data_IF_289692375102
#
_entry.id   IF_289692375102
#
_cell.length_a   1.000
_cell.length_b   1.000
_cell.length_c   1.000
_cell.angle_alpha   90.00
_cell.angle_beta   90.00
_cell.angle_gamma   90.00
#
_symmetry.space_group_name_H-M   'P 1'
#
loop_
_entity.id
_entity.type
_entity.pdbx_description
1 polymer ?
#
# COMPACT_ATOMS: atom_id res chain seq x y z
N UNK A 1 -28.44 32.73 0.55
CA UNK A 1 -27.73 31.46 0.71
C UNK A 1 -26.23 31.42 0.47
N UNK A 2 -25.27 31.79 0.90
CA UNK A 2 -24.26 31.86 0.06
C UNK A 2 -23.36 31.83 1.55
N UNK A 3 -22.74 30.56 1.78
CA UNK A 3 -21.68 30.36 3.13
C UNK A 3 -21.66 29.09 3.45
N UNK A 4 -20.66 28.52 2.52
CA UNK A 4 -20.51 27.21 2.63
C UNK A 4 -19.12 26.66 2.22
N UNK A 5 -18.18 27.58 1.15
CA UNK A 5 -17.26 27.63 0.31
C UNK A 5 -16.06 27.79 0.89
N UNK A 6 -15.70 28.01 2.63
CA UNK A 6 -14.63 28.84 3.08
C UNK A 6 -14.02 27.45 4.00
N UNK A 7 -14.68 26.29 4.75
CA UNK A 7 -14.29 25.55 5.18
C UNK A 7 -13.58 24.14 4.38
N UNK A 8 -13.50 23.64 3.08
CA UNK A 8 -13.36 22.85 2.21
C UNK A 8 -11.98 23.41 2.02
N UNK A 9 -11.37 24.26 1.36
CA UNK A 9 -10.08 24.81 1.26
C UNK A 9 -9.15 24.43 2.14
N UNK A 10 -9.56 24.84 3.55
CA UNK A 10 -9.16 24.59 4.83
C UNK A 10 -8.59 22.93 5.18
N UNK A 11 -9.74 22.11 4.87
CA UNK A 11 -9.19 20.59 5.11
C UNK A 11 -8.26 20.18 4.00
N UNK A 12 -8.22 20.29 2.72
CA UNK A 12 -7.35 19.78 1.91
C UNK A 12 -6.67 20.35 2.10
N UNK A 13 -5.83 21.36 2.37
CA UNK A 13 -4.30 22.46 2.54
C UNK A 13 -3.80 21.22 4.05
N UNK A 14 -4.57 20.80 4.81
CA UNK A 14 -3.88 20.26 6.16
C UNK A 14 -3.68 19.11 5.72
N UNK A 15 -4.52 18.25 4.76
CA UNK A 15 -4.48 16.60 4.26
C UNK A 15 -3.13 16.54 3.59
N UNK A 16 -2.64 17.53 2.65
CA UNK A 16 -1.54 17.81 1.61
C UNK A 16 -0.21 18.22 2.94
N UNK A 17 -0.74 19.37 3.40
CA UNK A 17 0.15 19.09 4.50
C UNK A 17 0.94 18.31 5.29
N UNK A 18 -0.04 17.23 5.91
CA UNK A 18 0.33 15.96 6.84
C UNK A 18 0.97 14.93 6.14
N UNK A 19 0.28 14.81 4.67
CA UNK A 19 0.75 13.79 3.63
C UNK A 19 2.54 14.50 3.45
N UNK A 20 2.74 15.78 3.25
CA UNK A 20 4.31 16.06 2.98
C UNK A 20 5.27 15.86 4.02
N UNK A 21 4.50 16.06 5.06
CA UNK A 21 5.20 15.73 6.42
C UNK A 21 5.57 13.97 6.32
N UNK A 22 4.85 13.83 6.07
CA UNK A 22 5.15 11.62 5.86
C UNK A 22 6.04 11.27 4.61
N UNK A 23 6.01 12.16 4.24
CA UNK A 23 7.00 12.04 2.61
C UNK A 23 8.47 12.09 3.13
N UNK A 24 8.46 13.35 3.84
CA UNK A 24 9.55 13.88 4.73
C UNK A 24 10.17 13.20 5.67
N UNK A 25 9.78 12.45 6.54
CA UNK A 25 9.42 11.50 7.48
C UNK A 25 10.17 9.95 6.32
N UNK A 26 10.04 10.24 5.34
CA UNK A 26 10.34 8.45 4.94
C UNK A 26 9.51 7.80 4.63
N UNK A 27 7.87 7.65 4.63
CA UNK A 27 7.05 7.08 3.97
C UNK A 27 7.29 5.97 2.87
N UNK A 28 7.91 6.38 2.16
CA UNK A 28 7.70 6.05 0.42
C UNK A 28 9.22 4.62 1.04
N UNK A 29 10.16 5.27 1.69
CA UNK A 29 10.93 4.29 2.21
C UNK A 29 10.78 3.02 2.94
N UNK A 30 9.80 3.81 3.29
CA UNK A 30 8.89 2.12 4.41
C UNK A 30 8.34 1.90 4.10
N UNK A 31 7.63 2.53 2.85
CA UNK A 31 6.26 1.32 1.59
C UNK A 31 7.03 0.65 0.99
N UNK A 32 8.34 0.68 0.57
CA UNK A 32 9.31 0.30 -0.51
C UNK A 32 10.12 -1.22 0.50
N UNK A 33 10.35 -0.75 1.44
CA UNK A 33 11.03 -1.72 2.70
C UNK A 33 9.78 -2.49 2.85
N UNK A 34 8.51 -2.11 3.03
CA UNK A 34 7.64 -3.30 3.41
C UNK A 34 7.03 -4.01 2.43
N UNK A 35 7.34 -3.61 0.75
CA UNK A 35 7.22 -4.43 -0.46
C UNK A 35 8.51 -5.55 -0.58
N UNK A 36 9.49 -5.42 0.21
CA UNK A 36 10.55 -6.16 -0.22
C UNK A 36 10.18 -7.02 1.09
N UNK A 37 10.03 -6.81 2.36
CA UNK A 37 9.55 -7.80 3.77
C UNK A 37 8.83 -8.31 3.34
N UNK A 38 7.59 -7.90 2.36
CA UNK A 38 6.53 -8.71 2.28
C UNK A 38 6.94 -9.90 1.21
N UNK A 39 7.42 -9.58 0.17
CA UNK A 39 7.82 -10.83 -0.63
C UNK A 39 8.31 -11.74 -0.39
N UNK A 40 9.63 -11.52 0.48
CA UNK A 40 10.88 -12.05 0.86
C UNK A 40 9.83 -13.07 2.14
N UNK A 41 9.00 -12.62 2.98
CA UNK A 41 8.17 -13.83 3.52
C UNK A 41 7.15 -14.17 3.23
N UNK A 42 6.69 -13.87 1.74
CA UNK A 42 6.26 -15.26 1.35
C UNK A 42 6.98 -16.08 0.44
N UNK A 43 7.86 -16.24 -0.16
CA UNK A 43 8.82 -17.15 -0.22
C UNK A 43 9.57 -17.40 0.48
N UNK A 44 9.76 -17.42 1.67
CA UNK A 44 10.85 -17.68 2.60
C UNK A 44 10.06 -17.83 4.25
N UNK A 45 9.85 -19.07 4.44
CA UNK A 45 8.91 -19.66 5.88
C UNK A 45 10.04 -18.93 7.03
N UNK A 46 10.83 -19.24 6.69
CA UNK A 46 11.66 -19.11 7.98
C UNK A 46 12.41 -17.12 8.12
N UNK A 47 12.25 -16.65 7.13
CA UNK A 47 12.94 -15.25 6.68
C UNK A 47 11.54 -14.45 7.36
N UNK A 48 9.93 -15.01 7.45
CA UNK A 48 8.97 -14.78 7.84
C UNK A 48 8.95 -14.96 9.51
N UNK A 49 8.92 -16.40 9.73
CA UNK A 49 9.46 -16.40 11.47
C UNK A 49 10.22 -15.53 11.98
N UNK A 50 11.52 -15.14 11.36
CA UNK A 50 12.65 -14.25 11.85
C UNK A 50 12.12 -13.02 12.07
N UNK A 51 11.42 -12.38 10.98
CA UNK A 51 10.68 -10.82 11.06
C UNK A 51 9.35 -11.25 12.25
N UNK A 52 8.70 -12.42 12.67
CA UNK A 52 8.34 -12.24 13.48
C UNK A 52 8.55 -11.98 14.64
N UNK A 53 9.42 -13.02 14.75
CA UNK A 53 9.88 -12.94 16.06
C UNK A 53 10.93 -11.03 16.46
N UNK A 54 11.26 -10.35 15.89
CA UNK A 54 12.04 -9.25 15.71
C UNK A 54 10.64 -8.35 15.87
N UNK A 55 9.51 -8.24 15.04
CA UNK A 55 8.15 -7.84 15.05
C UNK A 55 7.71 -7.26 17.08
N UNK A 56 7.56 -8.84 17.25
CA UNK A 56 6.96 -8.93 18.46
C UNK A 56 7.85 -8.29 19.19
N UNK A 57 9.02 -8.14 19.23
CA UNK A 57 9.83 -7.55 20.34
C UNK A 57 9.96 -6.19 19.98
N UNK A 58 8.81 -5.51 19.59
CA UNK A 58 9.31 -4.17 19.35
C UNK A 58 7.66 -3.62 19.11
N UNK A 59 6.86 -4.47 19.49
CA UNK A 59 5.23 -4.49 20.16
C UNK A 59 4.56 -4.01 18.79
N UNK A 60 5.14 -4.64 17.50
CA UNK A 60 4.52 -4.46 15.91
C UNK A 60 4.54 -5.95 15.62
N UNK A 61 3.19 -5.83 14.46
CA UNK A 61 3.05 -6.93 14.07
C UNK A 61 2.76 -7.49 12.63
N UNK A 62 3.03 -8.77 12.08
CA UNK A 62 3.13 -8.65 10.43
C UNK A 62 1.93 -7.95 10.02
N UNK A 63 0.28 -7.25 10.59
CA UNK A 63 -0.58 -6.63 9.96
C UNK A 63 -0.01 -5.43 10.13
N UNK A 64 0.81 -4.68 10.71
CA UNK A 64 1.35 -3.25 10.39
C UNK A 64 1.90 -3.48 9.35
N UNK A 65 3.02 -4.07 9.19
CA UNK A 65 3.44 -4.63 7.98
C UNK A 65 2.50 -4.58 6.44
N UNK A 66 1.20 -5.09 6.63
CA UNK A 66 0.47 -5.50 5.35
C UNK A 66 -0.43 -4.38 5.11
N UNK A 67 -0.53 -3.48 6.69
CA UNK A 67 -1.29 -2.66 6.41
C UNK A 67 -0.37 -0.73 5.36
N UNK A 68 0.83 -0.89 6.08
CA UNK A 68 1.84 -0.01 5.02
C UNK A 68 1.44 -0.70 3.65
N UNK A 69 1.60 -2.02 3.03
CA UNK A 69 1.42 -2.39 1.72
C UNK A 69 0.06 -2.15 1.27
N UNK A 70 -1.31 -2.13 1.85
CA UNK A 70 -2.33 -2.09 1.50
C UNK A 70 -2.14 -0.56 0.99
N UNK A 71 -2.14 0.34 1.89
CA UNK A 71 -1.96 1.65 1.95
C UNK A 71 -1.39 2.09 0.43
N UNK A 72 -0.24 1.40 0.35
CA UNK A 72 0.91 1.82 -0.86
C UNK A 72 0.12 1.26 -2.06
N UNK A 73 -0.59 -0.10 -2.25
CA UNK A 73 -1.36 -0.45 -3.47
C UNK A 73 -2.49 0.57 -3.33
N UNK A 74 -3.28 1.08 -2.56
CA UNK A 74 -4.31 2.08 -2.99
C UNK A 74 -3.63 3.31 -3.54
N UNK A 75 -2.48 3.97 -2.85
CA UNK A 75 -2.02 4.89 -3.38
C UNK A 75 -1.53 5.05 -4.96
N UNK A 76 -0.93 3.86 -5.45
CA UNK A 76 -0.63 3.33 -6.83
C UNK A 76 -1.44 3.13 -7.72
N UNK A 77 -2.85 2.70 -7.03
CA UNK A 77 -3.76 2.79 -7.50
C UNK A 77 -4.44 4.20 -8.06
N UNK A 78 -4.42 5.24 -7.27
CA UNK A 78 -5.47 6.19 -7.35
C UNK A 78 -4.09 7.13 -8.68
N UNK A 79 -2.97 6.57 -8.36
CA UNK A 79 -2.01 7.41 -9.32
C UNK A 79 -2.37 6.64 -11.10
N UNK A 80 -2.50 5.39 -10.87
CA UNK A 80 -2.14 5.09 -12.00
C UNK A 80 -3.34 5.44 -13.20
N UNK A 81 -4.84 5.31 -12.26
CA UNK A 81 -6.02 5.78 -12.26
C UNK A 81 -5.75 7.29 -13.14
N UNK A 82 -5.01 8.13 -12.13
CA UNK A 82 -5.15 9.84 -12.78
C UNK A 82 -4.44 9.41 -14.09
N UNK A 83 -3.09 8.58 -14.39
CA UNK A 83 -1.85 8.24 -15.21
C UNK A 83 -2.76 7.94 -16.42
N UNK A 84 -3.90 6.84 -16.66
CA UNK A 84 -4.56 6.46 -17.64
C UNK A 84 -5.74 7.51 -17.88
N UNK A 85 -6.67 8.24 -17.21
CA UNK A 85 -7.42 9.31 -17.38
C UNK A 85 -6.34 10.15 -18.23
N UNK A 86 -5.12 10.86 -18.06
CA UNK A 86 -4.40 12.14 -18.78
C UNK A 86 -3.89 11.19 -19.41
N UNK A 87 -3.51 10.27 -20.29
CA UNK A 87 -2.86 9.70 -21.18
C UNK A 87 -4.28 9.73 -22.26
N UNK A 88 -5.48 9.10 -21.52
CA UNK A 88 -6.57 8.96 -22.74
C UNK A 88 -6.94 10.49 -23.13
N UNK A 89 -6.82 11.73 -22.30
CA UNK A 89 -6.85 12.89 -22.80
C UNK A 89 -5.56 13.57 -24.04
N UNK A 90 -4.61 12.99 -23.93
CA UNK A 90 -3.62 13.66 -24.65
C UNK A 90 -3.28 13.03 -26.06
N UNK A 91 -3.53 11.76 -26.03
CA UNK A 91 -3.73 11.26 -27.40
C UNK A 91 -4.32 11.60 -28.39
N UNK A 92 -5.19 12.53 -28.61
CA UNK A 92 -5.71 13.45 -29.61
C UNK A 92 -4.73 14.32 -30.43
N UNK A 93 -3.28 14.96 -29.79
CA UNK A 93 -2.72 15.66 -30.63
C UNK A 93 -1.18 15.25 -30.46
N UNK A 94 -0.78 14.34 -29.73
CA UNK A 94 0.99 14.35 -29.49
C UNK A 94 1.43 13.00 -30.49
N UNK A 95 2.72 13.06 -30.73
CA UNK A 95 3.81 13.02 -31.30
C UNK A 95 3.64 11.62 -31.06
N UNK A 96 4.04 10.15 -32.18
CA UNK A 96 4.40 8.89 -32.09
C UNK A 96 4.96 8.37 -31.34
N UNK A 97 6.23 9.10 -31.02
CA UNK A 97 7.34 9.08 -29.87
C UNK A 97 6.60 9.11 -28.49
N UNK A 98 6.02 10.00 -28.46
CA UNK A 98 5.38 11.01 -27.07
C UNK A 98 4.37 9.33 -26.32
N UNK A 99 3.58 9.50 -27.49
CA UNK A 99 2.92 7.99 -27.16
C UNK A 99 3.00 6.91 -27.15
N UNK A 100 4.17 6.03 -27.87
CA UNK A 100 4.54 5.34 -27.41
C UNK A 100 5.43 5.23 -25.74
N UNK A 101 6.05 5.99 -25.47
CA UNK A 101 6.72 6.41 -24.10
C UNK A 101 5.90 6.40 -23.16
N UNK A 102 4.67 7.02 -23.26
CA UNK A 102 3.68 7.28 -21.81
C UNK A 102 3.10 5.80 -22.03
N UNK A 103 2.64 4.91 -23.39
CA UNK A 103 2.39 3.79 -23.09
C UNK A 103 3.22 2.84 -22.83
N UNK A 104 4.49 2.90 -22.67
CA UNK A 104 5.30 1.93 -22.11
C UNK A 104 5.18 2.02 -20.25
N UNK A 105 5.61 3.74 -20.35
CA UNK A 105 5.43 3.94 -18.92
C UNK A 105 4.04 3.44 -18.03
N UNK A 106 2.62 3.60 -18.76
CA UNK A 106 1.66 3.41 -18.24
C UNK A 106 1.59 1.80 -17.64
N UNK A 107 1.90 0.91 -18.69
CA UNK A 107 2.00 -0.82 -18.93
C UNK A 107 2.95 -0.86 -17.75
N UNK A 108 4.24 -0.08 -17.34
CA UNK A 108 5.46 -0.31 -16.35
C UNK A 108 4.27 -0.24 -14.71
N UNK A 109 3.97 1.21 -14.93
CA UNK A 109 2.97 1.31 -13.82
C UNK A 109 1.60 0.53 -13.22
N UNK A 110 1.31 -0.20 -14.25
CA UNK A 110 0.02 -1.24 -14.22
C UNK A 110 1.34 -2.69 -13.19
N UNK A 111 1.84 -2.90 -14.08
CA UNK A 111 2.81 -4.22 -13.57
C UNK A 111 2.99 -4.05 -12.23
N UNK A 112 3.95 -3.25 -11.52
CA UNK A 112 4.05 -2.60 -10.53
C UNK A 112 2.78 -2.86 -9.38
N UNK A 113 2.00 -1.82 -9.76
CA UNK A 113 0.67 -2.10 -9.40
C UNK A 113 -0.17 -3.56 -8.92
N UNK A 114 0.40 -3.95 -9.89
CA UNK A 114 -0.77 -5.65 -9.41
C UNK A 114 0.68 -6.74 -8.67
N UNK A 115 1.64 -6.26 -8.68
CA UNK A 115 3.01 -6.80 -7.47
C UNK A 115 2.73 -6.21 -6.75
N UNK A 116 2.78 -5.13 -6.37
CA UNK A 116 2.38 -4.62 -4.55
C UNK A 116 0.45 -5.24 -4.41
N UNK A 117 -0.26 -5.19 -4.87
CA UNK A 117 -1.85 -5.85 -4.42
C UNK A 117 -1.52 -7.60 -4.22
N UNK A 118 -0.52 -8.62 -5.04
CA UNK A 118 -0.55 -9.43 -4.76
C UNK A 118 0.27 -9.47 -3.41
N UNK A 119 1.20 -8.96 -3.46
CA UNK A 119 1.81 -9.13 -2.06
C UNK A 119 0.88 -8.94 -0.98
N UNK A 120 -0.04 -7.50 -1.07
CA UNK A 120 -0.78 -7.51 -0.14
C UNK A 120 -2.30 -8.40 0.24
N UNK A 121 -2.42 -9.07 -0.79
CA UNK A 121 -3.37 -10.37 -0.64
C UNK A 121 -2.73 -11.53 -0.13
N UNK A 122 -1.76 -12.19 -0.35
CA UNK A 122 -0.93 -13.20 -0.49
C UNK A 122 0.06 -12.97 0.76
N UNK A 123 0.10 -11.85 1.67
CA UNK A 123 0.66 -11.52 2.61
C UNK A 123 0.92 -12.41 4.34
N UNK A 124 0.89 -13.39 4.54
CA UNK A 124 0.38 -14.08 5.35
C UNK A 124 0.36 -13.34 6.93
N UNK A 125 -0.57 -12.83 7.10
CA UNK A 125 -1.13 -12.63 8.55
C UNK A 125 -1.67 -14.15 9.23
N UNK A 126 -0.96 -14.05 10.59
CA UNK A 126 -1.83 -15.59 11.86
C UNK A 126 -3.13 -14.72 11.65
N UNK A 127 -4.35 -15.86 11.03
CA UNK A 127 -5.32 -15.51 11.86
C UNK A 127 -5.34 -15.11 13.23
N UNK A 128 -6.13 -14.12 13.94
CA UNK A 128 -6.01 -13.63 15.47
C UNK A 128 -6.12 -14.67 15.72
N UNK A 129 -5.78 -14.87 16.92
CA UNK A 129 -5.56 -15.98 18.53
C UNK A 129 -6.96 -16.10 18.81
N UNK A 130 -8.03 -15.18 18.30
CA UNK A 130 -9.17 -15.16 19.29
C UNK A 130 -10.37 -16.09 18.94
N UNK A 131 -9.96 -17.83 19.17
CA UNK A 131 -10.76 -19.07 19.55
C UNK A 131 -10.25 -20.00 19.94
N UNK A 132 -9.44 -19.46 20.96
CA UNK A 132 -8.85 -20.78 21.92
C UNK A 132 -9.65 -20.46 23.56
N UNK A 133 -11.35 -20.41 23.61
CA UNK A 133 -11.59 -20.58 24.97
C UNK A 133 -12.76 -21.61 24.60
N UNK A 134 -12.34 -23.07 25.98
CA UNK A 134 -14.14 -24.37 25.46
C UNK A 134 -12.77 -25.05 24.81
N UNK A 135 -12.70 -26.48 25.61
CA UNK A 135 -13.43 -26.84 26.40
C UNK A 135 -12.10 -27.72 27.37
N UNK A 136 -11.62 -27.75 27.96
CA UNK A 136 -10.61 -28.73 29.06
C UNK A 136 -11.45 -28.87 30.38
N UNK A 137 -12.74 -29.69 30.09
CA UNK A 137 -13.28 -30.19 31.46
C UNK A 137 -14.62 -31.30 31.17
N UNK A 138 -13.95 -32.36 30.82
CA UNK A 138 -14.10 -34.10 31.53
C UNK A 138 -13.41 -35.21 31.65
N UNK A 139 -12.30 -35.32 32.69
CA UNK A 139 -11.71 -36.31 33.28
C UNK A 139 -12.68 -36.70 34.14
N UNK A 140 -12.99 -38.32 33.68
CA UNK A 140 -12.85 -39.34 34.69
C UNK A 140 -13.85 -39.37 36.05
#
# INVERSE_FOLDING_TARGET
EEEDSDDEEDEEERADMHMARRLEAGLYTLQMISVIVGTVSIHSPKARDRLRNKLDQKDHTLSDIREVVVNFAQTLAREYEVAEQSSAKEGAGSDAKVREEATKKLEGDKQKLELVKSIAITFPVPADAGDAEGEAASGG
#
